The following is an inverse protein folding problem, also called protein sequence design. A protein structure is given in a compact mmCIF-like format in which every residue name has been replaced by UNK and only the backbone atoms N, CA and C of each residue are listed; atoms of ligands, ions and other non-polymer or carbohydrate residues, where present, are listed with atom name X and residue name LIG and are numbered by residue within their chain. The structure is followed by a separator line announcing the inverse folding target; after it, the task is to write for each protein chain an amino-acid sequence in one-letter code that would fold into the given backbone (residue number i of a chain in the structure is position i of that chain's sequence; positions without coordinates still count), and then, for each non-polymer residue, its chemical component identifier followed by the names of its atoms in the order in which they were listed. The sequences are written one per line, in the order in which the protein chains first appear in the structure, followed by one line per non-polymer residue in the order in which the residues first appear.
data_IF_390693734328
#
_entry.id   IF_390693734328
#
_cell.length_a   1.000
_cell.length_b   1.000
_cell.length_c   1.000
_cell.angle_alpha   90.00
_cell.angle_beta   90.00
_cell.angle_gamma   90.00
#
_symmetry.space_group_name_H-M   'P 1'
#
loop_
_entity.id
_entity.type
_entity.pdbx_description
1 polymer ?
#
# COMPACT_ATOMS: atom_id res chain seq x y z
N UNK A 1 13.66 -3.21 1.98
CA UNK A 1 12.60 -2.11 1.81
C UNK A 1 11.55 -2.00 2.27
N UNK A 2 10.53 -2.80 2.58
CA UNK A 2 9.21 -2.94 3.56
C UNK A 2 9.67 -2.61 4.98
N UNK A 3 10.32 -3.09 5.88
CA UNK A 3 10.72 -2.98 7.32
C UNK A 3 11.39 -1.76 7.09
N UNK A 4 12.12 -1.04 6.42
CA UNK A 4 12.34 0.07 6.65
C UNK A 4 11.37 1.85 6.05
N UNK A 5 10.13 1.04 5.16
CA UNK A 5 9.14 1.78 5.09
C UNK A 5 8.14 1.83 6.53
N UNK A 6 7.84 0.32 6.98
CA UNK A 6 7.26 0.52 8.19
C UNK A 6 7.71 1.20 9.55
N UNK A 7 9.37 0.78 9.59
CA UNK A 7 10.18 1.78 10.80
C UNK A 7 9.43 3.69 10.49
N UNK A 8 9.22 3.98 9.62
CA UNK A 8 8.84 5.24 9.19
C UNK A 8 7.47 6.02 10.20
N UNK A 9 6.90 4.34 10.32
CA UNK A 9 5.41 4.67 11.24
C UNK A 9 6.12 4.51 12.48
N UNK A 10 7.45 3.96 13.43
CA UNK A 10 7.29 3.65 14.58
C UNK A 10 7.94 5.07 15.33
N UNK A 11 7.40 5.84 15.98
CA UNK A 11 7.73 6.65 16.90
C UNK A 11 9.64 6.77 17.33
N UNK A 12 9.42 5.32 17.25
CA UNK A 12 11.30 5.39 17.88
C UNK A 12 12.42 4.82 16.43
N UNK A 13 12.11 5.49 15.35
CA UNK A 13 12.99 4.98 14.45
C UNK A 13 14.26 5.57 14.24
N UNK A 14 14.26 6.85 15.10
CA UNK A 14 15.53 8.03 14.91
C UNK A 14 15.33 8.50 13.58
N UNK A 15 14.24 8.34 12.63
CA UNK A 15 14.51 9.01 11.36
C UNK A 15 13.05 10.07 11.46
N UNK A 16 13.59 11.36 11.37
CA UNK A 16 12.30 12.09 11.79
C UNK A 16 12.43 13.34 9.98
N UNK A 17 11.27 12.75 9.36
CA UNK A 17 11.18 13.16 7.83
C UNK A 17 10.84 14.72 8.01
N UNK A 18 9.90 15.15 9.24
CA UNK A 18 9.67 16.65 9.83
C UNK A 18 10.73 17.31 10.00
N UNK A 19 12.22 17.51 9.95
CA UNK A 19 13.24 17.71 10.27
C UNK A 19 13.58 19.08 9.58
N UNK A 20 13.15 20.06 10.19
CA UNK A 20 13.89 21.30 9.61
C UNK A 20 14.88 21.61 9.30
N UNK A 21 15.48 21.35 10.42
CA UNK A 21 17.33 21.42 9.76
C UNK A 21 18.01 20.95 8.92
N UNK A 22 17.37 19.87 8.14
CA UNK A 22 18.06 19.12 6.96
C UNK A 22 16.76 18.90 6.23
N UNK A 23 16.42 19.59 5.87
CA UNK A 23 15.50 19.39 4.81
C UNK A 23 15.78 18.40 3.28
N UNK A 24 15.30 17.93 3.23
CA UNK A 24 15.81 16.57 1.91
C UNK A 24 14.80 17.81 1.38
N UNK A 25 15.11 17.62 -0.47
CA UNK A 25 14.10 18.10 -1.52
C UNK A 25 14.16 16.40 -2.63
N UNK A 26 13.35 16.47 -2.50
CA UNK A 26 13.28 15.05 -3.90
C UNK A 26 12.34 15.51 -4.99
N UNK A 27 11.86 14.53 -5.81
CA UNK A 27 11.30 15.64 -7.11
C UNK A 27 10.03 14.93 -6.35
N UNK A 28 9.46 15.83 -6.69
CA UNK A 28 7.83 16.04 -6.61
C UNK A 28 7.04 16.21 -8.13
N UNK A 29 5.90 14.81 -7.57
CA UNK A 29 4.99 14.45 -8.53
C UNK A 29 4.35 16.20 -8.92
N UNK A 30 4.01 16.79 -7.98
CA UNK A 30 2.80 17.97 -8.00
C UNK A 30 1.63 18.11 -8.38
N UNK A 31 1.05 16.11 -7.54
CA UNK A 31 -0.05 16.25 -7.31
C UNK A 31 -0.59 17.16 -5.76
N UNK A 32 -1.92 16.72 -5.67
CA UNK A 32 -2.70 17.90 -4.79
C UNK A 32 -2.45 16.86 -3.71
N UNK A 33 -2.81 17.83 -2.19
CA UNK A 33 -2.99 17.05 -1.03
C UNK A 33 -3.63 15.93 -1.50
N UNK A 34 -3.32 14.87 -0.45
CA UNK A 34 -3.95 13.60 -0.67
C UNK A 34 -5.65 13.99 0.43
N UNK A 35 -6.73 13.46 -0.34
CA UNK A 35 -7.92 13.52 0.18
C UNK A 35 -8.34 12.30 0.78
N UNK A 36 -9.23 12.35 2.15
CA UNK A 36 -9.96 11.30 2.84
C UNK A 36 -11.44 11.68 2.67
N UNK A 37 -12.03 10.65 2.25
CA UNK A 37 -13.46 11.15 2.24
C UNK A 37 -14.69 10.69 2.84
N UNK A 38 -15.57 10.78 3.79
CA UNK A 38 -16.13 10.76 4.62
C UNK A 38 -16.82 9.15 4.96
N UNK A 39 -16.46 9.09 6.07
CA UNK A 39 -16.82 7.55 6.67
C UNK A 39 -15.36 6.55 6.26
N UNK A 40 -14.55 7.38 5.45
CA UNK A 40 -12.90 6.65 5.36
C UNK A 40 -12.20 6.49 6.60
N UNK A 41 -11.34 5.66 7.49
CA UNK A 41 -10.94 5.57 8.70
C UNK A 41 -9.23 5.12 7.90
N UNK A 42 -8.85 6.19 8.69
CA UNK A 42 -6.94 6.23 8.05
C UNK A 42 -6.56 6.31 9.94
N UNK A 43 -5.53 4.98 10.42
CA UNK A 43 -5.09 4.81 11.44
C UNK A 43 -3.74 4.62 11.30
N UNK A 44 -2.68 5.31 11.56
CA UNK A 44 -1.26 4.83 11.93
C UNK A 44 -0.38 4.39 10.44
N UNK A 45 -1.14 5.79 9.32
CA UNK A 45 -0.61 5.58 7.89
C UNK A 45 0.17 7.08 7.33
N UNK A 46 1.14 6.62 6.94
CA UNK A 46 1.57 7.99 6.38
C UNK A 46 0.87 7.71 4.89
N UNK A 47 0.81 8.91 4.03
CA UNK A 47 -0.03 9.49 3.27
C UNK A 47 0.70 10.68 2.40
N UNK A 48 1.51 10.15 1.21
CA UNK A 48 1.69 10.93 -0.06
C UNK A 48 0.95 11.68 -0.80
N UNK A 49 1.30 12.65 -1.49
CA UNK A 49 0.30 13.44 -2.07
C UNK A 49 -0.35 12.97 -3.33
N UNK A 50 -1.30 13.14 -3.71
CA UNK A 50 -2.32 12.74 -4.68
C UNK A 50 -3.28 11.16 -4.34
N UNK A 51 -3.09 11.12 -2.90
CA UNK A 51 -3.54 9.86 -2.45
C UNK A 51 -5.49 10.27 -2.72
N UNK A 52 -5.94 9.34 -2.60
CA UNK A 52 -7.72 9.60 -2.45
C UNK A 52 -8.20 8.31 -1.70
N UNK A 53 -8.36 8.76 -0.35
CA UNK A 53 -8.73 7.70 0.39
C UNK A 53 -10.58 7.36 0.67
N UNK A 54 -10.87 6.46 0.42
CA UNK A 54 -12.77 6.28 0.75
C UNK A 54 -12.67 5.16 1.67
N UNK A 55 -11.72 4.17 1.52
CA UNK A 55 -11.94 2.98 2.42
C UNK A 55 -11.07 3.08 4.14
N UNK A 56 -10.87 1.88 4.32
CA UNK A 56 -10.26 2.01 5.53
C UNK A 56 -8.82 1.61 5.35
N UNK A 57 -7.80 2.15 6.04
CA UNK A 57 -6.33 2.23 5.79
C UNK A 57 -5.54 2.00 7.56
N UNK A 58 -5.04 1.00 7.57
CA UNK A 58 -3.96 1.05 9.06
C UNK A 58 -2.81 0.43 8.51
N UNK A 59 -1.55 0.73 9.57
CA UNK A 59 -0.81 0.24 9.15
C UNK A 59 0.38 0.69 8.26
N UNK A 60 0.05 1.59 7.73
CA UNK A 60 0.28 1.70 6.05
C UNK A 60 1.57 2.83 5.80
N UNK A 61 2.33 2.56 4.61
CA UNK A 61 2.79 3.46 3.85
C UNK A 61 2.35 3.73 2.41
N UNK A 62 1.63 4.81 2.02
CA UNK A 62 0.94 5.02 0.97
C UNK A 62 2.01 5.77 0.03
N UNK A 63 2.26 5.75 -1.31
CA UNK A 63 3.23 6.49 -2.17
C UNK A 63 2.21 6.97 -2.65
N UNK A 64 2.49 8.20 -3.88
CA UNK A 64 1.96 9.56 -4.61
C UNK A 64 0.78 8.93 -5.46
N UNK A 65 -0.60 9.46 -5.47
CA UNK A 65 -1.71 9.07 -6.50
C UNK A 65 -2.29 7.56 -6.27
N UNK A 66 -1.72 7.23 -5.36
CA UNK A 66 -2.93 6.11 -4.68
C UNK A 66 -4.07 6.34 -4.42
N UNK A 67 -5.38 5.47 -4.99
CA UNK A 67 -6.66 5.34 -4.75
C UNK A 67 -7.12 4.32 -3.96
N UNK A 68 -7.89 4.59 -2.76
CA UNK A 68 -8.46 3.48 -1.63
C UNK A 68 -9.93 3.78 -1.85
N UNK A 69 -10.49 2.96 -2.86
CA UNK A 69 -11.83 2.94 -2.99
C UNK A 69 -13.00 2.75 -1.85
N UNK A 70 -14.29 2.91 -1.57
CA UNK A 70 -15.15 2.97 -0.38
C UNK A 70 -15.28 1.23 -0.13
N UNK A 71 -15.06 0.95 0.86
CA UNK A 71 -15.52 -0.46 1.16
C UNK A 71 -14.26 -1.71 1.11
N UNK A 72 -12.97 -0.48 0.62
CA UNK A 72 -11.69 -1.30 0.96
C UNK A 72 -11.15 -1.81 2.39
N UNK A 73 -10.84 -2.39 2.54
CA UNK A 73 -9.58 -2.58 3.71
C UNK A 73 -8.04 -2.95 3.62
N UNK A 74 -7.82 -2.06 3.96
CA UNK A 74 -6.30 -1.77 3.59
C UNK A 74 -5.49 -2.08 4.99
N UNK A 75 -4.70 -3.29 5.11
CA UNK A 75 -4.00 -3.46 5.90
C UNK A 75 -2.51 -3.77 5.97
N UNK A 76 -1.54 -2.67 6.20
CA UNK A 76 -0.04 -3.30 5.52
C UNK A 76 -0.21 -3.13 4.21
N UNK A 77 -1.13 -2.53 3.32
CA UNK A 77 -0.73 -1.72 1.70
C UNK A 77 -2.26 -1.27 1.04
N UNK A 78 -2.49 -1.67 -0.04
CA UNK A 78 -3.31 -0.56 -0.89
C UNK A 78 -4.16 -1.43 -1.57
N UNK A 79 -5.57 -1.04 -1.74
CA UNK A 79 -6.35 -0.63 -3.10
C UNK A 79 -8.00 -1.15 -2.87
N UNK A 80 -8.83 -0.65 -3.51
CA UNK A 80 -10.17 -0.92 -3.12
C UNK A 80 -10.83 -2.65 -3.51
N UNK A 81 -11.66 -2.71 -2.61
CA UNK A 81 -12.74 -4.09 -2.19
C UNK A 81 -10.93 -5.42 -2.56
N UNK A 82 -10.60 -5.10 -2.35
CA UNK A 82 -9.43 -5.70 -2.17
C UNK A 82 -8.70 -6.21 -0.35
N UNK A 83 -8.38 -7.45 -0.85
CA UNK A 83 -7.70 -8.00 0.83
C UNK A 83 -6.00 -7.62 0.47
N UNK A 84 -5.34 -6.51 1.05
CA UNK A 84 -4.07 -6.48 0.70
C UNK A 84 -3.30 -6.45 2.61
N UNK A 85 -2.53 -7.31 2.28
CA UNK A 85 -1.59 -7.84 3.52
C UNK A 85 -0.22 -7.67 3.01
N UNK A 86 0.31 -7.08 3.85
CA UNK A 86 2.36 -7.78 4.22
C UNK A 86 2.44 -7.42 2.41
N UNK A 87 2.83 -6.42 1.79
CA UNK A 87 2.77 -6.03 0.38
C UNK A 87 3.65 -4.99 0.49
N UNK A 88 4.12 -4.51 -0.79
CA UNK A 88 4.72 -3.39 -1.36
C UNK A 88 4.26 -3.54 -2.61
N UNK A 89 3.25 -2.23 -2.68
CA UNK A 89 2.70 -1.82 -3.92
C UNK A 89 3.43 -0.71 -4.53
N UNK A 90 3.96 -0.26 -5.31
CA UNK A 90 4.72 0.29 -6.26
C UNK A 90 3.57 1.58 -6.94
N UNK A 91 3.79 2.81 -7.07
CA UNK A 91 3.47 3.91 -7.72
C UNK A 91 2.64 3.11 -9.05
N UNK A 92 1.24 3.88 -8.84
CA UNK A 92 0.36 3.61 -10.63
C UNK A 92 -0.12 2.60 -10.62
N UNK A 93 0.42 0.91 -9.47
CA UNK A 93 -0.60 0.24 -9.71
C UNK A 93 -2.37 -0.16 -9.26
N UNK A 94 -3.10 -0.78 -10.31
CA UNK A 94 -3.96 -1.07 -9.81
C UNK A 94 -4.50 -2.39 -9.32
N UNK A 95 -5.29 -2.03 -8.51
CA UNK A 95 -5.47 -3.82 -7.67
C UNK A 95 -7.25 -3.58 -7.72
N UNK A 96 -7.37 -4.51 -8.90
CA UNK A 96 -9.26 -4.31 -8.96
C UNK A 96 -9.73 -5.16 -7.50
N UNK A 97 -11.01 -5.30 -7.79
CA UNK A 97 -12.17 -5.69 -6.98
C UNK A 97 -12.11 -7.22 -6.32
N UNK A 98 -11.93 -7.11 -5.32
CA UNK A 98 -12.23 -9.23 -4.98
C UNK A 98 -10.61 -9.69 -4.73
N UNK A 99 -9.59 -8.77 -5.47
CA UNK A 99 -7.87 -9.35 -5.58
C UNK A 99 -7.77 -9.31 -3.94
N UNK A 100 -6.58 -10.16 -3.67
CA UNK A 100 -5.85 -10.68 -2.50
C UNK A 100 -4.53 -10.62 -2.89
N UNK A 101 -3.83 -9.81 -1.91
CA UNK A 101 -2.62 -9.95 -2.13
C UNK A 101 -1.51 -9.72 -0.73
N UNK A 102 -0.62 -11.01 -0.84
CA UNK A 102 -0.02 -11.79 0.23
C UNK A 102 -0.68 -12.23 1.50
N UNK A 103 0.01 -12.72 2.11
CA UNK A 103 -1.11 -13.12 3.57
C UNK A 103 0.21 -12.85 5.16
N UNK A 104 -0.21 -12.88 6.40
CA UNK A 104 0.06 -12.33 7.47
C UNK A 104 0.81 -13.76 7.90
N UNK A 105 2.33 -13.40 8.82
CA UNK A 105 2.68 -14.05 9.22
C UNK A 105 2.05 -15.82 9.75
N UNK A 106 0.66 -15.67 10.19
CA UNK A 106 -0.15 -16.98 11.12
C UNK A 106 -0.80 -17.58 9.91
N UNK A 107 -0.65 -16.92 8.57
CA UNK A 107 -1.68 -17.80 7.43
C UNK A 107 -1.30 -18.55 6.78
N UNK A 108 0.32 -18.69 6.55
CA UNK A 108 1.19 -19.87 6.12
C UNK A 108 2.63 -20.10 6.74
N UNK A 109 3.07 -21.19 6.31
CA UNK A 109 4.34 -21.59 6.91
C UNK A 109 5.54 -20.17 7.43
N UNK A 110 6.08 -20.30 8.36
CA UNK A 110 7.20 -19.26 8.28
C UNK A 110 8.16 -19.15 7.34
N UNK A 111 8.74 -20.03 6.54
CA UNK A 111 9.76 -20.31 5.12
C UNK A 111 8.88 -20.01 4.21
N UNK A 112 7.55 -19.55 4.06
CA UNK A 112 6.54 -19.04 3.02
C UNK A 112 6.59 -17.87 3.05
N UNK A 113 6.23 -17.17 4.34
CA UNK A 113 5.49 -15.94 4.62
C UNK A 113 6.70 -15.16 4.20
N UNK A 114 6.60 -14.03 3.65
CA UNK A 114 7.56 -13.05 2.97
C UNK A 114 6.25 -11.69 2.68
N UNK A 115 6.78 -10.37 2.31
CA UNK A 115 5.99 -9.81 1.36
C UNK A 115 5.98 -10.04 0.19
N UNK A 116 4.84 -9.86 -0.63
CA UNK A 116 3.99 -9.61 -1.96
C UNK A 116 4.83 -8.26 -2.31
N UNK A 117 4.79 -8.17 -3.83
CA UNK A 117 5.11 -7.14 -4.46
C UNK A 117 4.47 -7.10 -5.68
N UNK A 118 3.34 -5.91 -5.76
CA UNK A 118 2.89 -4.99 -6.78
C UNK A 118 4.23 -3.89 -7.84
N UNK A 119 4.68 -3.90 -8.63
CA UNK A 119 5.20 -2.88 -9.27
C UNK A 119 4.72 -1.73 -9.86
N UNK A 120 5.46 -0.78 -10.49
CA UNK A 120 5.15 0.15 -10.93
C UNK A 120 3.41 -0.06 -12.07
N UNK A 121 2.73 0.75 -12.22
CA UNK A 121 2.02 1.26 -12.92
C UNK A 121 1.19 -0.73 -13.42
N UNK A 122 1.64 -1.62 -12.72
CA UNK A 122 0.65 -3.17 -12.82
C UNK A 122 -0.48 -2.87 -12.29
N UNK A 123 -1.53 -3.53 -13.43
CA UNK A 123 -2.83 -3.54 -12.95
C UNK A 123 -3.01 -5.28 -12.46
N UNK A 124 -3.31 -5.71 -11.00
CA UNK A 124 -3.67 -6.73 -10.49
C UNK A 124 -5.55 -6.64 -10.80
N UNK A 125 -5.64 -7.66 -11.91
CA UNK A 125 -7.06 -8.76 -12.26
C UNK A 125 -8.26 -8.46 -11.12
N UNK A 126 -9.73 -8.69 -11.59
CA UNK A 126 -10.62 -8.85 -10.29
C UNK A 126 -10.33 -10.08 -9.73
N UNK A 127 -10.26 -10.36 -8.63
CA UNK A 127 -10.62 -11.81 -8.18
C UNK A 127 -9.27 -12.56 -7.64
N UNK A 128 -8.15 -12.09 -8.33
CA UNK A 128 -6.89 -12.31 -8.27
C UNK A 128 -6.21 -12.54 -7.06
N UNK A 129 -5.56 -14.08 -6.62
CA UNK A 129 -4.52 -13.50 -5.85
C UNK A 129 -3.52 -13.97 -5.79
N UNK A 130 -2.79 -12.80 -5.35
CA UNK A 130 -1.02 -13.21 -5.62
C UNK A 130 -0.60 -13.49 -4.31
N UNK A 131 0.51 -14.33 -3.60
CA UNK A 131 0.30 -15.40 -2.53
C UNK A 131 2.13 -14.57 -1.87
N UNK A 132 2.16 -14.41 -0.41
CA UNK A 132 3.18 -14.13 0.32
C UNK A 132 4.70 -14.61 -0.78
N UNK A 133 4.79 -13.92 -0.87
CA UNK A 133 6.48 -13.63 -1.70
C UNK A 133 6.39 -13.37 -3.06
N UNK A 134 5.14 -13.52 -3.90
CA UNK A 134 5.34 -13.14 -5.16
C UNK A 134 5.43 -12.12 -5.32
N UNK A 135 6.00 -12.21 -6.87
CA UNK A 135 5.85 -10.69 -7.50
C UNK A 135 4.94 -10.42 -8.95
N UNK A 136 4.44 -9.27 -8.68
CA UNK A 136 3.55 -8.98 -10.09
C UNK A 136 4.58 -7.99 -10.84
N UNK A 137 5.12 -8.23 -12.03
CA UNK A 137 5.91 -7.04 -12.70
C UNK A 137 5.43 -6.94 -13.78
N UNK A 138 4.28 -7.40 -14.29
CA UNK A 138 3.23 -7.20 -15.84
C UNK A 138 1.47 -7.51 -15.31
N UNK A 139 0.76 -6.62 -15.95
CA UNK A 139 -0.45 -7.20 -15.81
C UNK A 139 -1.50 -7.63 -15.26
N UNK A 140 -1.65 -8.40 -14.15
CA UNK A 140 -2.83 -9.66 -13.98
C UNK A 140 -3.95 -9.58 -14.44
N UNK A 141 -4.25 -10.39 -15.60
CA UNK A 141 -5.82 -10.58 -15.70
C UNK A 141 -7.02 -10.62 -15.05
N UNK A 142 -8.40 -10.40 -15.02
CA UNK A 142 -9.06 -11.23 -14.15
C UNK A 142 -9.28 -12.63 -13.53
N UNK A 143 -9.74 -12.98 -12.35
CA UNK A 143 -9.49 -14.30 -12.68
C UNK A 143 -10.96 -14.50 -12.65
N UNK A 144 -11.76 -15.87 -13.06
CA UNK A 144 -12.87 -16.52 -13.43
C UNK A 144 -13.22 -16.62 -12.14
#
# INVERSE_FOLDING_TARGET
LWEANMDLLSPNSGLNLSDDSWKIYGRTTGSPPHFTAKGAKVQHTLLSEGCEIAGNVSESVLFSDVKVAKNANVEYSIEEGANVRYAIVASGAVIAKGASIGAGPSECDVDKWGVAVVAENVRIGENVKLAAKEMADEDIPDAE
#
